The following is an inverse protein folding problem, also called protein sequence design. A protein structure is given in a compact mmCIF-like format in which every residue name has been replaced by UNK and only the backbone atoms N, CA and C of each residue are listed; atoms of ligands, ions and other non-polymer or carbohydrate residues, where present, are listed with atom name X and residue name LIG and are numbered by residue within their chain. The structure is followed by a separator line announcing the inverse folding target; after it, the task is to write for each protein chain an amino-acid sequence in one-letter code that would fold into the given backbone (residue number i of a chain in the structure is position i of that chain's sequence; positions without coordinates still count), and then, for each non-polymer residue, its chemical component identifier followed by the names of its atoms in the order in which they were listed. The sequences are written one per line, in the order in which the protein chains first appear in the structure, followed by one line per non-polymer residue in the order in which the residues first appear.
data_IF_223510556110
#
_entry.id   IF_223510556110
#
_cell.length_a   1.000
_cell.length_b   1.000
_cell.length_c   1.000
_cell.angle_alpha   90.00
_cell.angle_beta   90.00
_cell.angle_gamma   90.00
#
_symmetry.space_group_name_H-M   'P 1'
#
loop_
_entity.id
_entity.type
_entity.pdbx_description
1 polymer ?
#
# COMPACT_ATOMS: atom_id res chain seq x y z
N UNK A 1 5.46 -14.11 -5.74
CA UNK A 1 5.69 -13.45 -5.14
C UNK A 1 7.34 -13.61 -3.86
N UNK A 2 8.68 -13.29 -4.11
CA UNK A 2 9.65 -13.46 -3.85
C UNK A 2 9.69 -12.70 -2.11
N UNK A 3 10.73 -13.01 -1.08
CA UNK A 3 10.55 -12.21 0.30
C UNK A 3 11.13 -10.58 0.06
N UNK A 4 12.33 -10.32 -1.45
CA UNK A 4 12.31 -9.08 -1.69
C UNK A 4 11.35 -8.60 -1.98
N UNK A 5 10.88 -8.96 -2.99
CA UNK A 5 9.21 -8.39 -3.39
C UNK A 5 8.25 -7.89 -2.37
N UNK A 6 7.86 -8.86 -1.11
CA UNK A 6 6.89 -8.61 -0.33
C UNK A 6 7.85 -7.86 0.61
N UNK A 7 9.05 -7.82 0.47
CA UNK A 7 9.61 -6.78 1.95
C UNK A 7 9.48 -5.10 1.01
N UNK A 8 9.77 -5.41 -0.43
CA UNK A 8 9.41 -3.90 -0.73
C UNK A 8 7.82 -3.15 -1.27
N UNK A 9 7.27 -4.25 -1.58
CA UNK A 9 5.47 -4.04 -1.58
C UNK A 9 5.25 -3.47 -0.13
N UNK A 10 5.40 -4.39 0.88
CA UNK A 10 5.42 -3.63 2.38
C UNK A 10 5.73 -2.52 2.93
N UNK A 11 7.03 -1.96 2.46
CA UNK A 11 7.55 -0.97 3.04
C UNK A 11 7.73 0.59 1.89
N UNK A 12 7.48 0.18 0.83
CA UNK A 12 6.74 1.05 0.27
C UNK A 12 5.40 1.60 -0.15
N UNK A 13 4.72 0.62 -0.28
CA UNK A 13 3.12 0.84 0.02
C UNK A 13 2.90 0.91 1.25
N UNK A 14 2.63 0.70 1.89
CA UNK A 14 2.30 0.14 3.54
C UNK A 14 3.16 1.35 4.38
N UNK A 15 4.53 1.92 4.28
CA UNK A 15 5.08 2.51 4.68
C UNK A 15 5.20 1.38 6.19
N UNK A 16 4.96 -0.05 6.11
CA UNK A 16 5.38 -0.96 7.60
C UNK A 16 7.26 -0.99 7.61
N UNK A 17 7.47 -0.93 8.63
CA UNK A 17 8.38 -0.90 10.04
C UNK A 17 9.05 -2.05 9.82
N UNK A 18 8.36 -2.94 10.13
CA UNK A 18 8.75 -4.52 10.23
C UNK A 18 8.30 -5.17 8.89
N UNK A 19 8.17 -4.72 7.59
CA UNK A 19 8.14 -5.45 6.59
C UNK A 19 9.15 -6.41 6.32
N UNK A 20 10.39 -6.41 6.29
CA UNK A 20 11.38 -7.45 5.58
C UNK A 20 10.97 -8.73 7.04
N UNK A 21 10.52 -8.89 8.40
CA UNK A 21 10.26 -9.45 8.98
C UNK A 21 8.77 -10.42 9.10
N UNK A 22 8.10 -9.26 8.37
CA UNK A 22 7.08 -9.77 7.84
C UNK A 22 6.46 -10.98 6.92
N UNK A 23 7.33 -10.05 5.91
CA UNK A 23 7.93 -10.90 4.31
C UNK A 23 8.48 -12.20 4.59
N UNK A 24 9.79 -12.11 5.55
CA UNK A 24 10.23 -13.81 6.00
C UNK A 24 9.11 -14.44 6.91
N UNK A 25 7.78 -13.43 7.59
CA UNK A 25 7.31 -15.07 8.08
C UNK A 25 6.56 -15.25 7.27
N UNK A 26 5.79 -14.45 6.18
CA UNK A 26 5.16 -15.01 5.37
C UNK A 26 5.39 -15.77 4.19
N UNK A 27 6.93 -15.90 3.68
CA UNK A 27 7.50 -16.68 3.06
C UNK A 27 7.73 -18.26 3.56
N UNK A 28 8.34 -18.08 5.01
CA UNK A 28 8.54 -19.52 5.67
C UNK A 28 6.90 -20.53 5.86
N UNK A 29 6.01 -19.26 6.36
CA UNK A 29 4.38 -20.15 6.32
C UNK A 29 4.25 -20.69 5.16
N UNK A 30 4.46 -20.02 3.80
CA UNK A 30 4.08 -21.04 2.35
C UNK A 30 4.39 -21.79 2.34
N UNK A 31 6.33 -22.01 2.55
CA UNK A 31 6.96 -23.34 2.77
C UNK A 31 6.13 -24.66 3.62
N UNK A 32 5.18 -24.36 4.31
CA UNK A 32 4.58 -25.29 5.41
C UNK A 32 3.06 -25.38 4.83
N UNK A 33 2.64 -23.86 4.88
CA UNK A 33 0.90 -24.64 4.41
C UNK A 33 0.83 -23.23 3.73
N UNK A 34 -0.39 -23.43 2.43
CA UNK A 34 -0.53 -22.08 1.89
C UNK A 34 -1.52 -20.93 2.58
N UNK A 35 -1.60 -19.55 3.01
CA UNK A 35 -2.27 -18.67 3.20
C UNK A 35 -3.70 -18.33 2.48
N UNK A 36 -4.53 -18.69 3.37
CA UNK A 36 -6.11 -18.73 2.57
C UNK A 36 -7.31 -17.76 3.01
N UNK A 37 -6.45 -17.45 4.25
CA UNK A 37 -7.87 -16.58 5.05
C UNK A 37 -7.08 -15.11 5.54
N UNK A 38 -7.70 -14.03 5.54
CA UNK A 38 -7.06 -13.24 5.94
C UNK A 38 -6.71 -13.09 7.61
N UNK A 39 -7.48 -14.10 8.21
CA UNK A 39 -7.39 -14.01 9.61
C UNK A 39 -6.10 -14.56 10.00
N UNK A 40 -5.61 -15.91 9.10
CA UNK A 40 -4.64 -16.45 8.90
C UNK A 40 -3.37 -15.13 8.79
N UNK A 41 -3.39 -14.77 7.77
CA UNK A 41 -2.53 -13.29 7.84
C UNK A 41 -2.33 -12.72 8.63
N UNK A 42 -3.35 -12.18 9.29
CA UNK A 42 -4.05 -10.85 10.88
C UNK A 42 -2.79 -11.96 11.89
N UNK A 43 -2.78 -12.76 12.20
CA UNK A 43 -2.26 -13.79 13.40
C UNK A 43 -1.40 -14.13 12.70
N UNK A 44 -0.41 -14.26 11.22
CA UNK A 44 1.49 -13.65 11.18
C UNK A 44 1.54 -12.52 11.47
N UNK A 45 1.10 -11.90 11.10
CA UNK A 45 1.64 -10.25 11.08
C UNK A 45 1.59 -9.67 12.49
N UNK A 46 0.86 -10.06 13.47
CA UNK A 46 0.94 -10.01 14.88
C UNK A 46 1.64 -10.98 15.30
N UNK A 47 2.05 -11.84 15.15
CA UNK A 47 3.28 -12.73 15.86
C UNK A 47 4.54 -11.99 15.34
N UNK A 48 4.71 -11.69 13.95
CA UNK A 48 5.65 -10.90 13.87
C UNK A 48 5.78 -9.31 14.18
N UNK A 49 5.14 -9.16 14.76
CA UNK A 49 5.62 -7.44 15.61
C UNK A 49 5.49 -7.57 16.78
N UNK A 50 6.46 -7.15 17.64
CA UNK A 50 7.43 -7.22 19.24
C UNK A 50 5.81 -6.63 19.85
N UNK A 51 5.70 -7.09 20.86
CA UNK A 51 4.48 -6.71 21.77
C UNK A 51 4.13 -5.24 22.11
N UNK A 52 5.74 -4.35 22.57
CA UNK A 52 5.15 -2.79 22.55
C UNK A 52 4.73 -2.27 21.29
N UNK A 53 4.93 -2.71 20.38
CA UNK A 53 5.34 -1.97 18.97
C UNK A 53 3.10 -2.45 18.72
N UNK A 54 3.21 -3.92 19.29
CA UNK A 54 1.50 -4.35 18.83
C UNK A 54 0.29 -3.37 20.17
N UNK A 55 0.74 -2.73 21.12
CA UNK A 55 -0.13 -2.10 21.98
C UNK A 55 0.14 -0.33 21.64
N UNK A 56 0.47 0.42 20.45
CA UNK A 56 0.18 1.63 20.55
C UNK A 56 -0.71 1.25 18.79
N UNK A 57 -1.79 2.11 18.84
CA UNK A 57 -2.64 1.78 17.36
C UNK A 57 -3.83 1.07 17.35
N UNK A 58 -4.13 1.26 16.45
CA UNK A 58 -5.21 -0.02 15.70
C UNK A 58 -4.97 -1.42 15.40
N UNK A 59 -5.33 -1.84 14.64
CA UNK A 59 -5.07 -3.42 14.38
C UNK A 59 -3.20 -3.36 13.34
N UNK A 60 -2.38 -3.82 14.08
CA UNK A 60 -1.07 -3.98 13.26
C UNK A 60 -0.82 -4.66 12.09
N UNK A 61 -2.02 -5.31 11.20
CA UNK A 61 -2.35 -5.64 10.38
C UNK A 61 -2.57 -4.75 9.31
N UNK A 62 -3.03 -3.52 9.60
CA UNK A 62 -4.12 -2.62 8.61
C UNK A 62 -2.87 -1.95 7.71
N UNK A 63 -1.30 -1.78 7.92
CA UNK A 63 -0.36 -1.57 7.12
C UNK A 63 -0.47 -2.37 5.96
N UNK A 64 -0.18 -3.79 6.43
CA UNK A 64 0.22 -4.80 5.55
C UNK A 64 -0.87 -5.21 4.38
N UNK A 65 -2.07 -4.98 5.04
CA UNK A 65 -3.11 -5.11 4.03
C UNK A 65 -3.52 -4.14 3.14
N UNK A 66 -3.34 -2.77 3.46
CA UNK A 66 -3.55 -1.83 2.83
C UNK A 66 -2.11 -1.72 1.31
N UNK A 67 -0.70 -2.23 1.80
CA UNK A 67 0.19 -2.15 1.34
C UNK A 67 -0.17 -3.79 -0.27
N UNK A 68 -0.81 -4.48 0.38
CA UNK A 68 -1.27 -5.72 -0.61
C UNK A 68 -2.13 -5.25 -1.71
N UNK A 69 -2.99 -4.60 -1.14
CA UNK A 69 -4.52 -3.84 -1.81
C UNK A 69 -3.63 -3.24 -2.54
N UNK A 70 -3.02 -2.17 -2.27
CA UNK A 70 -2.22 -1.19 -3.67
C UNK A 70 -1.77 -1.96 -4.39
N UNK A 71 -1.06 -3.31 -3.85
CA UNK A 71 0.17 -3.75 -5.53
C UNK A 71 -0.70 -4.43 -5.90
N UNK A 72 -1.91 -5.23 -5.65
CA UNK A 72 -2.50 -6.19 -6.46
C UNK A 72 -3.96 -5.82 -7.37
N UNK A 73 -3.74 -4.24 -7.10
CA UNK A 73 -4.44 -3.41 -7.37
C UNK A 73 -4.08 -2.47 -8.27
N UNK A 74 -3.01 -3.05 -8.48
CA UNK A 74 -1.90 -1.66 -9.59
C UNK A 74 -2.31 0.00 -8.87
N UNK A 75 -2.51 -0.29 -7.61
CA UNK A 75 -3.31 1.24 -7.62
C UNK A 75 -2.78 2.62 -7.93
N UNK A 76 -1.52 2.68 -7.67
CA UNK A 76 -0.83 3.66 -7.98
C UNK A 76 -0.35 4.39 -9.22
N UNK A 77 0.38 2.43 -10.18
CA UNK A 77 0.24 3.09 -11.68
C UNK A 77 -0.55 3.56 -12.35
N UNK A 78 -2.42 3.01 -11.54
CA UNK A 78 -3.24 3.37 -12.53
C UNK A 78 -3.74 4.87 -12.09
N UNK A 79 -3.39 5.75 -10.86
CA UNK A 79 -3.42 6.48 -10.61
C UNK A 79 -2.41 7.74 -11.56
N UNK A 80 -1.07 7.08 -11.32
CA UNK A 80 -0.25 7.85 -12.17
C UNK A 80 -0.52 7.98 -13.43
N UNK A 81 -1.18 7.13 -14.54
CA UNK A 81 -1.75 7.53 -15.71
C UNK A 81 -3.30 7.86 -15.91
N UNK A 82 -3.90 7.76 -14.75
CA UNK A 82 -5.39 8.37 -14.86
C UNK A 82 -5.50 10.34 -14.23
N UNK A 83 -4.91 10.43 -13.66
CA UNK A 83 -4.84 11.98 -13.49
C UNK A 83 -4.21 12.88 -14.58
N UNK A 84 -3.27 12.35 -15.00
CA UNK A 84 -2.59 13.40 -16.02
C UNK A 84 -3.93 13.58 -17.30
N UNK A 85 -3.87 12.46 -17.60
CA UNK A 85 -4.99 12.20 -18.90
C UNK A 85 -6.65 12.63 -18.43
N UNK A 86 -7.13 12.29 -17.10
CA UNK A 86 -8.02 13.66 -16.83
C UNK A 86 -8.05 15.05 -16.78
N UNK A 87 -6.71 15.30 -16.48
CA UNK A 87 -6.48 17.24 -16.29
C UNK A 87 -6.31 17.26 -18.22
N UNK A 88 -5.77 16.54 -19.04
CA UNK A 88 -5.79 17.13 -20.66
C UNK A 88 -7.05 16.82 -21.10
N UNK A 89 -8.21 16.24 -20.33
CA UNK A 89 -9.69 16.19 -20.89
C UNK A 89 -9.98 16.97 -20.09
N UNK A 90 -10.05 18.06 -19.53
CA UNK A 90 -10.60 19.35 -19.09
C UNK A 90 -11.23 20.04 -20.14
N UNK A 91 -12.06 20.52 -20.61
CA UNK A 91 -12.56 21.91 -21.08
C UNK A 91 -12.27 23.49 -20.16
N UNK A 92 -11.85 24.39 -20.71
CA UNK A 92 -12.05 25.58 -20.05
C UNK A 92 -12.76 25.97 -19.29
N UNK A 93 -11.97 26.09 -18.11
CA UNK A 93 -13.20 26.80 -16.42
C UNK A 93 -13.64 25.14 -16.03
N UNK A 94 -13.05 23.66 -16.14
CA UNK A 94 -13.24 23.03 -15.98
C UNK A 94 -12.88 22.29 -14.68
N UNK A 95 -13.44 21.58 -13.60
CA UNK A 95 -12.94 21.19 -12.48
C UNK A 95 -12.44 19.59 -12.48
N UNK A 96 -11.27 19.14 -11.88
CA UNK A 96 -11.11 18.05 -11.19
C UNK A 96 -10.87 17.68 -10.11
N UNK A 97 -11.60 16.84 -9.02
CA UNK A 97 -11.65 16.92 -7.42
C UNK A 97 -10.80 15.84 -7.36
N UNK A 98 -10.50 14.99 -6.05
CA UNK A 98 -9.52 13.96 -6.13
C UNK A 98 -9.53 14.09 -4.54
N UNK A 99 -10.29 12.91 -4.25
CA UNK A 99 -10.08 12.29 -2.86
C UNK A 99 -9.07 11.14 -2.59
N UNK A 100 -8.03 11.56 -1.73
CA UNK A 100 -7.07 10.38 -1.65
C UNK A 100 -6.81 10.36 0.06
N UNK A 101 -7.10 9.10 -0.20
CA UNK A 101 -7.40 8.72 1.61
C UNK A 101 -5.43 8.22 2.15
N UNK A 102 -4.65 8.02 1.15
CA UNK A 102 -3.22 7.43 2.25
C UNK A 102 -2.27 8.34 1.01
N UNK A 103 -1.12 8.50 1.58
CA UNK A 103 0.05 9.84 1.87
C UNK A 103 0.36 9.82 0.03
N UNK A 104 0.64 8.52 -0.35
CA UNK A 104 1.22 8.27 -1.79
C UNK A 104 0.12 8.32 -3.03
N UNK A 105 -1.24 8.37 -2.39
CA UNK A 105 -2.10 8.83 -3.46
C UNK A 105 -2.27 10.18 -3.20
N UNK A 106 -2.18 10.92 -2.29
CA UNK A 106 -2.15 12.44 -2.11
C UNK A 106 -0.48 12.97 -2.86
N UNK A 107 -0.08 12.08 -2.71
CA UNK A 107 1.68 12.73 -3.35
C UNK A 107 1.78 12.39 -4.79
N UNK A 108 1.28 11.89 -5.53
CA UNK A 108 0.89 11.47 -7.18
C UNK A 108 -0.08 12.91 -7.33
N UNK A 109 -1.13 12.79 -6.92
CA UNK A 109 -2.41 13.65 -7.37
C UNK A 109 -1.36 15.48 -7.34
N UNK A 110 -0.55 15.39 -6.08
CA UNK A 110 -0.22 16.86 -6.41
C UNK A 110 0.89 17.25 -6.81
N UNK A 111 1.78 16.00 -6.96
CA UNK A 111 2.52 16.51 -8.15
C UNK A 111 2.25 16.38 -9.39
N UNK A 112 1.17 15.82 -10.10
CA UNK A 112 0.59 15.84 -11.22
C UNK A 112 -0.23 17.61 -11.53
N UNK A 113 -0.79 17.95 -10.40
CA UNK A 113 -1.52 18.96 -10.16
C UNK A 113 -0.56 20.45 -10.42
N UNK A 114 0.51 20.13 -9.53
CA UNK A 114 1.55 21.12 -9.81
C UNK A 114 1.93 21.34 -10.84
N UNK A 115 2.57 19.95 -11.46
CA UNK A 115 3.07 20.28 -13.28
C UNK A 115 2.24 21.36 -14.16
N UNK A 116 0.69 20.20 -13.75
CA UNK A 116 -0.10 20.91 -14.59
C UNK A 116 -0.57 22.27 -14.80
N UNK A 117 -0.13 23.08 -13.77
CA UNK A 117 -0.40 24.60 -13.20
C UNK A 117 1.07 25.53 -13.48
N UNK A 118 2.12 24.92 -13.82
CA UNK A 118 3.49 25.91 -13.93
C UNK A 118 3.45 25.31 -15.94
#
# INVERSE_FOLDING_TARGET
ASKQELTRILRVYGEEKFAAKIAGAIVKKRESEPIERSGQLVALVRASIPAPARRKGGNPAKRTFQALRVAVNNELSILEDAIPAALNSLNVGGRLVVEAYQSLEDRIVKAAFKEAST
#
